data_IF_444870924247
#
_entry.id   IF_444870924247
#
_cell.length_a   1.000
_cell.length_b   1.000
_cell.length_c   1.000
_cell.angle_alpha   90.00
_cell.angle_beta   90.00
_cell.angle_gamma   90.00
#
_symmetry.space_group_name_H-M   'P 1'
#
loop_
_entity.id
_entity.type
_entity.pdbx_description
1 polymer ?
#
# COMPACT_ATOMS: atom_id res chain seq x y z
N UNK A 1 -36.61 7.81 49.11
CA UNK A 1 -36.29 6.73 48.47
C UNK A 1 -36.07 6.64 46.60
N UNK A 2 -36.36 8.10 46.51
CA UNK A 2 -36.70 8.11 44.75
C UNK A 2 -35.08 8.63 44.24
N UNK A 3 -34.17 9.18 45.26
CA UNK A 3 -32.81 9.84 44.46
C UNK A 3 -31.52 8.76 44.34
N UNK A 4 -31.88 7.51 44.60
CA UNK A 4 -30.85 6.75 44.94
C UNK A 4 -30.72 5.82 43.53
N UNK A 5 -32.35 5.92 42.38
CA UNK A 5 -32.22 5.59 41.26
C UNK A 5 -31.89 6.06 39.93
N UNK A 6 -31.75 7.19 40.19
CA UNK A 6 -31.20 8.05 39.08
C UNK A 6 -29.44 7.82 39.18
N UNK A 7 -29.01 7.40 39.50
CA UNK A 7 -27.38 7.11 39.27
C UNK A 7 -26.69 6.35 38.66
N UNK A 8 -27.44 5.21 38.76
CA UNK A 8 -27.27 3.95 38.45
C UNK A 8 -27.43 3.98 36.97
N UNK A 9 -28.24 4.75 36.19
CA UNK A 9 -28.43 4.94 34.37
C UNK A 9 -27.76 5.89 34.13
N UNK A 10 -26.72 6.75 34.29
CA UNK A 10 -25.81 7.02 33.97
C UNK A 10 -24.52 6.78 33.68
N UNK A 11 -24.49 5.59 34.64
CA UNK A 11 -23.51 5.21 34.27
C UNK A 11 -22.84 4.19 33.76
N UNK A 12 -23.79 3.68 32.80
CA UNK A 12 -24.15 2.86 31.76
C UNK A 12 -23.88 2.99 30.27
N UNK A 13 -23.68 4.00 30.01
CA UNK A 13 -24.37 4.88 28.95
C UNK A 13 -22.91 5.10 28.28
N UNK A 14 -21.88 5.23 28.76
CA UNK A 14 -20.55 5.62 28.75
C UNK A 14 -19.52 4.60 28.01
N UNK A 15 -19.98 3.28 28.55
CA UNK A 15 -19.30 2.58 28.46
C UNK A 15 -18.97 2.10 26.73
N UNK A 16 -19.66 2.04 26.30
CA UNK A 16 -19.92 1.40 24.76
C UNK A 16 -19.37 1.77 23.54
N UNK A 17 -18.84 3.31 23.75
CA UNK A 17 -18.43 4.27 22.90
C UNK A 17 -16.74 3.86 22.46
N UNK A 18 -16.18 3.38 23.12
CA UNK A 18 -14.54 2.87 23.32
C UNK A 18 -13.97 1.64 22.80
N UNK A 19 -14.71 1.36 22.19
CA UNK A 19 -14.26 -0.41 21.38
C UNK A 19 -14.58 0.19 19.63
N UNK A 20 -14.37 0.89 19.21
CA UNK A 20 -14.32 1.11 17.69
C UNK A 20 -13.09 1.45 17.02
N UNK A 21 -12.15 2.40 17.80
CA UNK A 21 -10.54 2.58 16.86
C UNK A 21 -9.82 2.07 17.25
N UNK A 22 -9.92 0.38 16.52
CA UNK A 22 -8.72 -0.67 16.44
C UNK A 22 -8.44 -1.40 15.41
N UNK A 23 -9.24 -0.64 14.23
CA UNK A 23 -8.69 -1.99 13.13
C UNK A 23 -8.57 -1.15 11.98
N UNK A 24 -7.95 0.03 11.94
CA UNK A 24 -6.60 0.60 10.95
C UNK A 24 -5.41 0.85 10.94
N UNK A 25 -5.01 -0.89 11.21
CA UNK A 25 -3.09 -0.70 10.96
C UNK A 25 -3.59 -1.21 9.66
N UNK A 26 -3.38 -0.04 8.78
CA UNK A 26 -2.54 0.10 7.37
C UNK A 26 -1.53 -0.26 7.12
N UNK A 27 -1.08 -1.67 7.30
CA UNK A 27 -0.24 -2.67 6.81
C UNK A 27 0.90 -1.87 6.07
N UNK A 28 1.91 -1.80 6.66
CA UNK A 28 3.52 -2.08 5.73
C UNK A 28 2.96 -2.54 4.50
N UNK A 29 3.21 -2.29 3.43
CA UNK A 29 3.31 -3.38 2.74
C UNK A 29 4.22 -4.61 2.57
N UNK A 30 3.23 -5.31 3.05
CA UNK A 30 4.04 -7.09 3.73
C UNK A 30 4.22 -7.54 2.33
N UNK A 31 5.04 -8.45 1.86
CA UNK A 31 5.02 -9.50 1.35
C UNK A 31 4.03 -10.11 0.97
N UNK A 32 3.87 -10.91 0.20
CA UNK A 32 3.21 -12.46 -0.47
C UNK A 32 2.57 -12.66 1.01
N UNK A 33 0.84 -13.04 1.03
CA UNK A 33 1.14 -13.56 2.08
C UNK A 33 1.07 -14.79 2.42
N UNK A 34 1.32 -15.15 4.11
CA UNK A 34 2.28 -16.33 4.10
C UNK A 34 1.85 -17.60 4.57
N UNK A 35 0.19 -17.79 4.18
CA UNK A 35 -0.23 -18.95 3.88
C UNK A 35 -0.13 -19.48 2.45
N UNK A 36 0.16 -18.39 1.71
CA UNK A 36 0.09 -18.70 0.35
C UNK A 36 1.94 -19.62 0.15
N UNK A 37 2.42 -18.91 0.97
CA UNK A 37 3.93 -19.52 0.95
C UNK A 37 3.94 -21.28 1.63
N UNK A 38 3.15 -20.85 2.46
CA UNK A 38 3.35 -22.30 3.52
C UNK A 38 2.21 -23.39 2.78
N UNK A 39 1.25 -22.88 2.13
CA UNK A 39 1.07 -23.97 1.12
C UNK A 39 1.64 -24.70 -0.16
N UNK A 40 2.66 -23.94 -0.51
CA UNK A 40 2.90 -23.81 -1.86
C UNK A 40 1.64 -23.59 -3.05
N UNK A 41 1.22 -22.65 -2.73
CA UNK A 41 0.00 -22.19 -3.59
C UNK A 41 0.87 -21.32 -4.80
N UNK A 42 1.41 -21.97 -5.77
CA UNK A 42 2.26 -21.05 -7.16
C UNK A 42 1.34 -20.77 -7.47
N UNK A 43 -0.13 -20.95 -7.92
CA UNK A 43 -0.99 -20.47 -8.54
C UNK A 43 -1.61 -18.78 -7.69
N UNK A 44 -1.76 -19.07 -6.57
CA UNK A 44 -1.67 -18.08 -6.01
C UNK A 44 -0.32 -16.86 -5.65
N UNK A 45 0.71 -17.28 -5.61
CA UNK A 45 1.66 -16.59 -5.60
C UNK A 45 1.97 -15.61 -6.92
N UNK A 46 1.84 -16.60 -7.63
CA UNK A 46 1.82 -15.80 -9.26
C UNK A 46 0.86 -14.79 -9.34
N UNK A 47 -0.68 -14.62 -9.10
CA UNK A 47 -1.51 -13.94 -8.78
C UNK A 47 -1.30 -12.45 -8.17
N UNK A 48 -0.37 -12.99 -6.78
CA UNK A 48 -0.26 -11.90 -6.05
C UNK A 48 0.68 -11.18 -6.48
N UNK A 49 2.20 -11.74 -7.32
CA UNK A 49 3.35 -11.00 -7.72
C UNK A 49 2.84 -10.09 -8.83
N UNK A 50 1.83 -10.60 -9.64
CA UNK A 50 0.87 -10.12 -10.83
C UNK A 50 0.30 -8.65 -10.50
N UNK A 51 -0.50 -8.52 -9.48
CA UNK A 51 -1.31 -7.55 -8.46
C UNK A 51 -0.17 -6.37 -8.32
N UNK A 52 0.87 -7.02 -7.61
CA UNK A 52 1.88 -5.74 -7.23
C UNK A 52 2.82 -5.26 -8.12
N UNK A 53 2.65 -6.15 -9.68
CA UNK A 53 3.37 -5.69 -10.61
C UNK A 53 2.91 -4.71 -10.88
N UNK A 54 1.56 -4.70 -11.51
CA UNK A 54 0.62 -4.00 -11.79
C UNK A 54 0.48 -2.12 -10.49
N UNK A 55 0.15 -2.26 -10.01
CA UNK A 55 0.05 -1.82 -8.41
C UNK A 55 1.45 -0.59 -8.26
N UNK A 56 2.70 -1.14 -8.44
CA UNK A 56 4.08 -0.64 -8.52
C UNK A 56 4.14 0.29 -10.01
N UNK A 57 3.31 -0.22 -11.15
CA UNK A 57 3.58 0.36 -12.46
C UNK A 57 2.72 2.12 -12.04
N UNK A 58 1.18 1.77 -11.81
CA UNK A 58 0.16 2.80 -11.32
C UNK A 58 1.30 3.92 -10.58
N UNK A 59 1.99 3.16 -9.37
CA UNK A 59 2.70 4.43 -8.69
C UNK A 59 3.91 5.16 -9.55
N UNK A 60 4.65 4.33 -10.78
CA UNK A 60 5.43 4.98 -11.28
C UNK A 60 4.86 5.89 -12.18
N UNK A 61 3.32 5.56 -12.77
CA UNK A 61 2.74 6.53 -13.33
C UNK A 61 2.45 8.01 -12.44
N UNK A 62 2.04 7.71 -11.57
CA UNK A 62 1.47 9.07 -10.64
C UNK A 62 3.33 9.73 -10.11
N UNK A 63 4.34 9.30 -10.22
CA UNK A 63 5.63 9.63 -9.72
C UNK A 63 5.45 10.75 -11.32
N UNK A 64 5.24 10.34 -12.40
CA UNK A 64 5.58 10.93 -14.34
C UNK A 64 4.12 12.15 -14.01
N UNK A 65 3.19 11.63 -14.06
CA UNK A 65 2.44 12.84 -13.37
C UNK A 65 3.03 13.98 -12.36
N UNK A 66 3.44 13.82 -11.07
CA UNK A 66 3.88 15.03 -10.43
C UNK A 66 4.88 15.84 -11.14
N UNK A 67 6.10 14.88 -11.61
CA UNK A 67 6.98 15.09 -12.43
C UNK A 67 6.55 16.33 -13.59
N UNK A 68 5.76 15.85 -13.90
CA UNK A 68 5.21 16.95 -15.13
C UNK A 68 4.85 18.26 -14.79
N UNK A 69 3.63 18.13 -13.32
CA UNK A 69 3.10 18.99 -12.53
C UNK A 69 4.33 20.09 -11.76
N UNK A 70 5.23 19.23 -11.41
CA UNK A 70 7.03 20.24 -11.31
C UNK A 70 7.20 20.80 -11.88
N UNK A 71 7.36 20.77 -13.38
CA UNK A 71 7.88 20.98 -14.23
C UNK A 71 6.98 22.21 -15.24
N UNK A 72 6.04 22.44 -13.90
CA UNK A 72 5.27 23.90 -15.15
C UNK A 72 5.82 24.94 -15.11
N UNK A 73 5.87 25.59 -15.67
CA UNK A 73 6.25 27.58 -15.45
C UNK A 73 5.31 28.08 -13.96
N UNK A 74 4.06 27.59 -14.20
CA UNK A 74 3.53 28.62 -12.90
C UNK A 74 3.66 27.75 -11.81
N UNK A 75 4.64 26.64 -11.87
CA UNK A 75 4.50 25.72 -10.08
C UNK A 75 5.35 26.63 -9.19
N UNK A 76 4.98 26.97 -8.02
CA UNK A 76 6.46 27.62 -7.48
C UNK A 76 6.54 26.54 -6.22
N UNK A 77 7.52 26.18 -6.33
CA UNK A 77 8.40 25.08 -4.95
C UNK A 77 8.25 26.05 -3.66
N UNK A 78 8.18 25.16 -2.74
CA UNK A 78 8.17 25.71 -0.78
C UNK A 78 10.02 26.04 -1.35
N UNK A 79 10.58 27.26 -0.58
CA UNK A 79 11.67 28.12 -0.32
C UNK A 79 12.86 26.47 0.11
N UNK A 80 12.57 25.53 0.29
CA UNK A 80 13.31 24.70 0.69
C UNK A 80 13.96 23.89 -0.08
N UNK A 81 12.94 23.70 -1.57
CA UNK A 81 13.50 23.03 -2.18
C UNK A 81 13.37 23.88 -3.31
N UNK A 82 14.16 22.77 -4.87
CA UNK A 82 13.99 23.53 -6.01
C UNK A 82 12.73 22.89 -7.01
N UNK A 83 12.42 23.00 -8.32
CA UNK A 83 12.09 22.20 -9.10
C UNK A 83 12.72 21.22 -9.51
N UNK A 84 13.96 21.00 -9.78
CA UNK A 84 15.08 20.37 -10.31
C UNK A 84 15.07 19.24 -9.16
N UNK A 85 15.13 19.58 -7.76
CA UNK A 85 14.90 18.64 -6.78
C UNK A 85 14.03 17.62 -6.54
N UNK A 86 12.39 18.49 -6.80
CA UNK A 86 11.01 17.59 -6.83
C UNK A 86 11.14 16.69 -8.07
N UNK A 87 11.61 17.26 -9.18
CA UNK A 87 11.52 16.00 -10.24
C UNK A 87 12.45 15.40 -10.51
N UNK A 88 13.98 15.63 -10.43
CA UNK A 88 14.67 14.29 -9.68
C UNK A 88 14.38 13.77 -8.69
N UNK A 89 13.84 13.69 -7.82
CA UNK A 89 13.07 13.06 -6.71
C UNK A 89 12.04 11.88 -7.22
N UNK A 90 11.26 12.73 -7.86
CA UNK A 90 9.63 11.51 -9.10
C UNK A 90 10.74 10.94 -10.11
N UNK A 91 12.08 11.43 -10.36
CA UNK A 91 12.55 9.98 -11.71
C UNK A 91 12.95 9.02 -10.80
N UNK A 92 13.75 9.63 -9.56
CA UNK A 92 14.20 8.22 -9.12
C UNK A 92 13.13 7.39 -8.51
N UNK A 93 11.94 7.53 -8.50
CA UNK A 93 10.75 6.70 -7.46
C UNK A 93 10.09 5.81 -9.25
N UNK A 94 10.28 7.06 -9.99
CA UNK A 94 9.94 5.95 -11.63
C UNK A 94 10.56 5.07 -11.69
N UNK A 95 12.00 5.49 -11.72
CA UNK A 95 13.09 4.41 -11.97
C UNK A 95 13.03 2.82 -10.80
N UNK A 96 13.07 3.32 -9.41
CA UNK A 96 12.71 2.18 -8.83
C UNK A 96 11.37 1.19 -9.02
N UNK A 97 10.23 2.08 -9.03
CA UNK A 97 8.96 1.33 -8.94
C UNK A 97 8.91 0.68 -10.04
N UNK A 98 9.39 1.10 -11.13
CA UNK A 98 9.48 0.36 -12.62
C UNK A 98 10.57 -0.57 -12.47
N UNK A 99 11.45 -0.96 -11.99
CA UNK A 99 12.31 -1.96 -11.86
C UNK A 99 12.06 -3.06 -10.39
N UNK A 100 11.17 -2.57 -9.59
CA UNK A 100 10.45 -3.42 -8.75
C UNK A 100 9.21 -4.27 -9.36
N UNK A 101 8.49 -3.70 -10.61
CA UNK A 101 7.55 -4.04 -11.26
C UNK A 101 8.11 -5.08 -12.28
N UNK A 102 9.11 -5.00 -12.41
CA UNK A 102 9.44 -5.84 -13.48
C UNK A 102 10.09 -6.81 -12.57
N UNK A 103 10.81 -6.82 -11.76
CA UNK A 103 10.86 -8.23 -10.57
C UNK A 103 9.74 -9.28 -10.17
N UNK A 104 8.81 -8.20 -9.73
CA UNK A 104 7.54 -8.98 -9.56
C UNK A 104 7.04 -10.05 -10.28
N UNK A 105 7.06 -9.25 -11.66
CA UNK A 105 6.52 -10.03 -12.79
C UNK A 105 7.64 -11.37 -13.03
N UNK A 106 8.72 -10.69 -13.22
CA UNK A 106 9.54 -12.32 -13.41
C UNK A 106 8.89 -13.50 -12.09
N UNK A 107 8.82 -12.71 -10.63
CA UNK A 107 8.40 -14.21 -9.81
C UNK A 107 7.05 -14.72 -10.46
N UNK A 108 6.24 -13.87 -10.57
CA UNK A 108 4.80 -13.96 -11.02
C UNK A 108 5.28 -15.60 -11.78
N UNK A 109 5.91 -15.13 -12.65
CA UNK A 109 6.24 -16.13 -14.49
C UNK A 109 6.91 -17.06 -13.42
N UNK A 110 7.74 -16.77 -12.82
CA UNK A 110 8.50 -18.51 -11.91
C UNK A 110 7.78 -19.49 -11.19
N UNK A 111 6.78 -18.22 -10.59
CA UNK A 111 5.58 -19.34 -9.72
C UNK A 111 4.71 -20.02 -10.73
N UNK A 112 4.37 -19.37 -12.20
CA UNK A 112 3.20 -19.77 -13.06
C UNK A 112 4.09 -21.13 -13.93
N UNK A 113 5.10 -21.37 -13.76
CA UNK A 113 6.22 -21.82 -14.05
C UNK A 113 6.77 -23.53 -13.80
N UNK A 114 6.64 -23.02 -12.21
CA UNK A 114 6.34 -24.42 -11.10
C UNK A 114 5.01 -24.77 -10.81
N UNK A 115 4.03 -24.27 -10.88
CA UNK A 115 2.61 -24.56 -11.08
C UNK A 115 2.58 -25.86 -12.19
N UNK A 116 3.05 -25.56 -13.31
CA UNK A 116 3.10 -26.12 -14.59
C UNK A 116 3.96 -28.00 -14.16
N UNK A 117 4.97 -27.76 -13.54
CA UNK A 117 6.00 -28.90 -13.00
C UNK A 117 5.05 -29.81 -11.90
N UNK A 118 4.54 -29.22 -11.01
CA UNK A 118 3.89 -30.35 -10.09
C UNK A 118 2.94 -31.54 -10.56
N UNK A 119 3.08 -32.80 -10.58
CA UNK A 119 2.00 -33.56 -10.92
C UNK A 119 0.95 -33.54 -10.55
#
# INVERSE_FOLDING_TARGET
>A
MTERMKLIRTFWLGRCLSAALLATSIGCASGPPQDLILRDDHAGLARWYEREAATLRDKAEEMRRMAEEYAKPDYLPSPKHTKEDLIAHCRLFIKLYTETAREAETLAKLHRDLEKTIP
#
